data_IF_019221813790
#
_entry.id   IF_019221813790
#
_cell.length_a   1.000
_cell.length_b   1.000
_cell.length_c   1.000
_cell.angle_alpha   90.00
_cell.angle_beta   90.00
_cell.angle_gamma   90.00
#
_symmetry.space_group_name_H-M   'P 1'
#
loop_
_entity.id
_entity.type
_entity.pdbx_description
1 polymer ?
#
# COMPACT_ATOMS: atom_id res chain seq x y z
N UNK A 1 -11.56 -12.09 -37.82
CA UNK A 1 -12.65 -11.58 -36.40
C UNK A 1 -12.38 -10.98 -35.68
N UNK A 2 -13.12 -10.02 -35.13
CA UNK A 2 -12.84 -9.01 -34.45
C UNK A 2 -12.56 -10.33 -32.71
N UNK A 3 -11.76 -9.24 -32.12
CA UNK A 3 -11.82 -10.00 -31.02
C UNK A 3 -12.01 -8.80 -30.17
N UNK A 4 -13.24 -9.39 -29.20
CA UNK A 4 -13.57 -7.97 -28.02
C UNK A 4 -13.44 -7.63 -26.61
N UNK A 5 -11.52 -8.42 -27.07
CA UNK A 5 -10.86 -8.28 -25.66
C UNK A 5 -9.80 -6.86 -26.28
N UNK A 6 -9.37 -6.90 -27.98
CA UNK A 6 -8.90 -5.69 -28.19
C UNK A 6 -9.12 -4.52 -27.76
N UNK A 7 -10.75 -4.74 -28.30
CA UNK A 7 -11.61 -3.78 -28.71
C UNK A 7 -11.85 -2.49 -27.62
N UNK A 8 -12.30 -3.70 -26.57
CA UNK A 8 -12.92 -3.46 -24.88
C UNK A 8 -11.87 -3.98 -23.85
N UNK A 9 -10.96 -3.60 -23.72
CA UNK A 9 -9.95 -4.67 -22.89
C UNK A 9 -10.20 -4.13 -21.27
N UNK A 10 -11.18 -3.22 -20.89
CA UNK A 10 -11.54 -2.32 -19.51
C UNK A 10 -12.84 -2.99 -19.49
N UNK A 11 -13.68 -3.07 -18.70
CA UNK A 11 -14.75 -3.69 -18.70
C UNK A 11 -15.31 -2.59 -17.03
N UNK A 12 -14.64 -2.40 -16.52
CA UNK A 12 -14.60 -1.57 -15.56
C UNK A 12 -14.32 -0.08 -14.87
N UNK A 13 -15.24 0.75 -14.15
CA UNK A 13 -15.18 2.20 -14.32
C UNK A 13 -14.16 2.17 -13.32
N UNK A 14 -13.04 2.91 -13.17
CA UNK A 14 -11.92 3.17 -12.18
C UNK A 14 -12.47 3.63 -10.86
N UNK A 15 -14.01 4.65 -10.70
CA UNK A 15 -14.25 4.79 -9.85
C UNK A 15 -15.58 3.78 -9.19
N UNK A 16 -15.83 2.68 -9.74
CA UNK A 16 -17.21 1.67 -9.34
C UNK A 16 -16.01 0.17 -8.53
N UNK A 17 -17.03 -0.82 -7.89
CA UNK A 17 -16.73 -1.98 -7.39
C UNK A 17 -16.10 -2.49 -8.66
N UNK A 18 -15.35 -2.90 -9.01
CA UNK A 18 -14.49 -4.15 -9.85
C UNK A 18 -15.45 -5.12 -9.84
N UNK A 19 -17.03 -5.26 -10.93
CA UNK A 19 -17.78 -6.20 -10.83
C UNK A 19 -17.11 -7.18 -11.77
N UNK A 20 -16.67 -7.06 -12.87
CA UNK A 20 -16.59 -7.60 -14.02
C UNK A 20 -15.15 -7.98 -14.39
N UNK A 21 -14.60 -9.37 -15.05
CA UNK A 21 -13.64 -9.57 -15.72
C UNK A 21 -13.31 -10.37 -16.87
N UNK A 22 -12.16 -10.20 -17.98
CA UNK A 22 -12.07 -11.09 -18.78
C UNK A 22 -11.51 -12.13 -17.97
N UNK A 23 -12.05 -13.83 -18.45
CA UNK A 23 -11.43 -15.05 -17.80
C UNK A 23 -9.95 -14.83 -18.66
N UNK A 24 -9.02 -15.61 -18.03
CA UNK A 24 -7.82 -15.86 -19.10
C UNK A 24 -7.70 -17.48 -18.74
N UNK A 25 -6.74 -18.05 -20.00
CA UNK A 25 -6.67 -19.81 -19.44
C UNK A 25 -5.57 -19.41 -18.96
N UNK A 26 -4.82 -20.90 -18.77
CA UNK A 26 -3.85 -21.52 -17.77
C UNK A 26 -2.50 -20.86 -18.48
N UNK A 27 -2.59 -20.18 -19.44
CA UNK A 27 -1.75 -19.45 -20.04
C UNK A 27 -1.33 -18.02 -20.10
N UNK A 28 -2.71 -17.54 -19.42
CA UNK A 28 -2.79 -15.99 -18.98
C UNK A 28 -3.41 -15.44 -20.39
N UNK A 29 -4.21 -16.02 -21.29
CA UNK A 29 -4.46 -15.44 -22.78
C UNK A 29 -6.10 -15.49 -22.87
N UNK A 30 -6.82 -14.24 -23.11
CA UNK A 30 -7.68 -14.52 -23.01
C UNK A 30 -8.72 -14.67 -23.71
N UNK A 31 -9.88 -15.76 -23.04
CA UNK A 31 -10.82 -16.66 -23.62
C UNK A 31 -11.80 -16.26 -24.28
N UNK A 32 -11.75 -14.45 -24.22
CA UNK A 32 -13.09 -13.77 -24.82
C UNK A 32 -14.75 -13.76 -24.04
N UNK A 33 -14.40 -14.74 -22.82
CA UNK A 33 -15.35 -14.75 -21.86
C UNK A 33 -15.18 -13.67 -20.99
N UNK A 34 -16.49 -13.29 -20.17
CA UNK A 34 -16.54 -11.79 -19.30
C UNK A 34 -17.42 -13.08 -18.36
N UNK A 35 -16.68 -12.75 -17.00
CA UNK A 35 -17.10 -13.30 -15.78
C UNK A 35 -17.76 -12.40 -15.22
N UNK A 36 -19.12 -12.17 -14.35
CA UNK A 36 -19.39 -11.50 -13.71
C UNK A 36 -18.95 -11.38 -12.23
N UNK A 37 -17.92 -11.51 -11.75
CA UNK A 37 -17.31 -11.05 -10.48
C UNK A 37 -16.03 -10.40 -10.72
N UNK A 38 -15.57 -9.49 -9.30
CA UNK A 38 -14.50 -9.20 -9.30
C UNK A 38 -13.97 -10.28 -9.44
N UNK A 39 -12.38 -10.27 -10.20
CA UNK A 39 -11.03 -10.70 -10.71
C UNK A 39 -10.57 -11.40 -9.29
N UNK A 40 -10.36 -12.52 -8.69
CA UNK A 40 -9.56 -12.65 -7.68
C UNK A 40 -7.91 -12.11 -7.53
N UNK A 41 -7.54 -12.17 -6.34
CA UNK A 41 -6.12 -11.81 -6.61
C UNK A 41 -5.23 -12.96 -6.85
N UNK A 42 -4.79 -13.38 -7.68
CA UNK A 42 -3.34 -14.34 -7.74
C UNK A 42 -2.00 -13.77 -8.53
N UNK A 43 -1.34 -14.76 -7.84
CA UNK A 43 0.21 -14.43 -8.73
C UNK A 43 0.62 -15.10 -9.80
N UNK A 44 0.46 -14.61 -10.90
CA UNK A 44 0.66 -15.58 -12.13
C UNK A 44 2.55 -14.87 -12.57
N UNK A 45 3.24 -15.83 -12.06
CA UNK A 45 4.62 -15.47 -12.30
C UNK A 45 4.75 -14.77 -13.93
N UNK A 46 4.54 -14.18 -14.02
CA UNK A 46 5.56 -14.01 -15.96
C UNK A 46 6.22 -14.78 -16.28
N UNK A 47 6.26 -15.63 -16.52
CA UNK A 47 7.47 -16.47 -17.25
C UNK A 47 7.43 -16.39 -18.77
N UNK A 48 7.78 -15.23 -19.34
CA UNK A 48 8.02 -15.36 -21.31
C UNK A 48 8.47 -16.83 -21.74
N UNK A 49 7.49 -17.51 -22.02
CA UNK A 49 7.88 -19.02 -22.42
C UNK A 49 8.47 -18.76 -23.80
N UNK A 50 9.84 -18.84 -23.76
CA UNK A 50 10.79 -18.85 -24.96
C UNK A 50 9.71 -19.19 -26.29
N UNK A 51 9.91 -18.63 -27.24
CA UNK A 51 9.28 -19.13 -28.43
C UNK A 51 10.02 -19.65 -29.68
N UNK A 52 11.12 -20.56 -29.03
CA UNK A 52 11.89 -21.73 -29.14
C UNK A 52 12.16 -22.67 -28.40
N UNK A 53 11.34 -24.28 -28.37
CA UNK A 53 11.81 -25.37 -27.91
C UNK A 53 12.71 -25.54 -28.65
N UNK A 54 13.80 -25.60 -28.60
CA UNK A 54 15.12 -26.80 -28.83
C UNK A 54 15.10 -27.68 -27.38
N UNK A 55 14.96 -28.88 -27.51
CA UNK A 55 14.96 -29.92 -26.38
C UNK A 55 16.86 -29.74 -26.11
N UNK A 56 16.83 -29.00 -24.80
CA UNK A 56 17.93 -28.97 -23.82
C UNK A 56 17.11 -29.08 -22.36
N UNK A 57 18.30 -30.13 -21.80
CA UNK A 57 17.82 -30.06 -20.02
C UNK A 57 17.31 -29.02 -19.28
N UNK A 58 16.40 -29.08 -18.52
CA UNK A 58 15.59 -27.59 -18.08
C UNK A 58 16.64 -27.37 -16.88
N UNK A 59 17.25 -26.43 -17.39
CA UNK A 59 17.97 -25.59 -16.28
C UNK A 59 17.30 -24.94 -15.23
N UNK A 60 17.46 -25.33 -14.08
CA UNK A 60 16.30 -24.77 -12.77
C UNK A 60 16.67 -23.31 -12.67
N UNK A 61 15.46 -22.74 -12.97
CA UNK A 61 15.77 -21.70 -12.81
C UNK A 61 16.16 -20.10 -11.60
N UNK A 62 17.16 -19.87 -11.83
CA UNK A 62 18.02 -18.95 -10.95
C UNK A 62 16.50 -17.67 -10.83
N UNK A 63 15.75 -18.03 -9.80
CA UNK A 63 15.16 -16.67 -9.35
C UNK A 63 15.78 -16.03 -8.28
N UNK A 64 15.70 -14.46 -8.89
CA UNK A 64 16.48 -13.89 -8.07
C UNK A 64 15.02 -12.94 -7.02
N UNK A 65 15.48 -13.41 -6.12
CA UNK A 65 14.23 -13.42 -4.86
C UNK A 65 14.84 -14.47 -3.32
N UNK A 66 16.07 -13.73 -3.25
CA UNK A 66 16.74 -13.56 -2.23
C UNK A 66 18.19 -13.22 -2.11
N UNK A 67 19.00 -12.77 -1.69
CA UNK A 67 20.49 -12.30 -1.45
C UNK A 67 21.07 -13.38 -0.66
N UNK A 68 20.18 -14.38 -0.65
CA UNK A 68 20.83 -15.47 0.72
C UNK A 68 20.74 -16.47 0.31
N UNK A 69 20.40 -16.59 -1.37
CA UNK A 69 20.17 -18.55 -2.15
C UNK A 69 19.22 -19.59 -1.10
N UNK A 70 18.59 -19.45 -0.19
CA UNK A 70 17.81 -20.55 0.85
C UNK A 70 16.82 -20.77 1.31
N UNK A 71 15.97 -20.06 -0.23
CA UNK A 71 14.56 -20.93 -0.41
C UNK A 71 14.37 -22.06 -0.99
N UNK A 72 14.09 -23.62 -0.50
CA UNK A 72 13.80 -24.96 -1.09
C UNK A 72 12.29 -24.65 -1.52
N UNK A 73 12.23 -25.49 -2.61
CA UNK A 73 10.47 -25.31 -3.57
C UNK A 73 9.59 -25.52 -2.54
N UNK A 74 9.63 -25.56 -1.72
CA UNK A 74 8.21 -26.08 -0.49
C UNK A 74 8.01 -24.45 0.67
N UNK A 75 8.94 -23.85 0.84
CA UNK A 75 9.10 -22.65 1.06
C UNK A 75 8.85 -21.33 0.33
N UNK A 76 7.43 -21.53 -1.33
CA UNK A 76 6.21 -20.64 -1.59
C UNK A 76 5.66 -19.87 -0.86
N UNK A 77 5.68 -19.04 -0.08
CA UNK A 77 4.87 -18.27 0.47
C UNK A 77 3.90 -17.77 -0.48
N UNK A 78 2.65 -17.91 -0.35
CA UNK A 78 1.95 -17.72 -1.50
C UNK A 78 0.97 -16.67 -0.31
N UNK A 79 0.67 -15.57 -0.34
CA UNK A 79 -0.34 -14.82 0.43
C UNK A 79 -1.50 -14.70 -0.21
N UNK A 80 -2.14 -15.75 -1.53
CA UNK A 80 -3.05 -15.09 -2.36
C UNK A 80 -4.33 -15.36 -1.54
N UNK A 81 -4.40 -16.60 -0.80
CA UNK A 81 -5.48 -17.35 -0.11
C UNK A 81 -5.87 -15.95 0.99
N UNK A 82 -5.04 -15.31 2.05
CA UNK A 82 -5.14 -14.22 2.43
C UNK A 82 -5.86 -13.19 2.30
N UNK A 83 -5.07 -12.72 0.90
CA UNK A 83 -5.05 -11.39 0.26
C UNK A 83 -7.08 -11.61 -0.19
N UNK A 84 -7.33 -12.69 -0.59
CA UNK A 84 -8.60 -12.52 -0.95
C UNK A 84 -9.71 -12.97 0.10
N UNK A 85 -8.94 -13.51 1.25
CA UNK A 85 -10.00 -13.25 2.50
C UNK A 85 -10.70 -12.31 3.00
N UNK A 86 -8.97 -11.28 3.29
CA UNK A 86 -9.16 -10.24 3.75
C UNK A 86 -10.26 -9.14 2.95
N UNK A 87 -10.14 -9.13 1.29
CA UNK A 87 -11.26 -8.43 0.40
C UNK A 87 -12.31 -8.93 0.76
N UNK A 88 -12.76 -10.27 0.94
CA UNK A 88 -14.16 -10.68 1.19
C UNK A 88 -14.32 -9.94 2.73
N UNK A 89 -13.91 -9.71 3.55
CA UNK A 89 -13.81 -8.99 4.94
C UNK A 89 -14.24 -7.77 4.76
N UNK A 90 -13.17 -7.16 4.06
CA UNK A 90 -13.59 -5.52 3.21
C UNK A 90 -14.96 -5.26 2.76
N UNK A 91 -15.51 -6.06 1.63
CA UNK A 91 -16.65 -6.11 1.13
C UNK A 91 -17.81 -6.37 1.91
N UNK A 92 -18.09 -6.92 2.55
CA UNK A 92 -18.68 -7.39 3.92
C UNK A 92 -18.75 -6.08 4.68
N UNK A 93 -17.72 -5.68 4.97
CA UNK A 93 -17.24 -4.08 6.04
C UNK A 93 -18.23 -2.81 5.19
N UNK A 94 -17.86 -2.80 4.58
CA UNK A 94 -18.64 -1.94 3.14
C UNK A 94 -19.61 -1.98 2.90
N UNK A 95 -20.70 -2.84 2.80
CA UNK A 95 -21.77 -3.20 2.63
C UNK A 95 -22.90 -3.02 4.03
N UNK A 96 -21.99 -2.78 4.98
CA UNK A 96 -22.72 -2.32 6.40
C UNK A 96 -23.85 -0.88 6.21
N UNK A 97 -25.26 -1.33 6.48
CA UNK A 97 -25.67 0.69 6.11
C UNK A 97 -25.60 1.49 7.18
N UNK A 98 -25.35 1.46 8.57
CA UNK A 98 -25.19 2.71 9.48
C UNK A 98 -23.52 2.66 9.51
N UNK A 99 -23.48 3.54 9.46
CA UNK A 99 -21.93 3.87 9.97
C UNK A 99 -21.54 3.67 11.96
N UNK A 100 -22.64 3.53 12.51
CA UNK A 100 -22.58 3.19 14.05
C UNK A 100 -22.07 1.61 14.04
N UNK A 101 -21.62 0.89 12.58
CA UNK A 101 -21.65 -0.38 12.68
C UNK A 101 -20.15 -0.89 12.58
N UNK A 102 -19.90 1.01 11.29
CA UNK A 102 -18.51 0.07 11.01
C UNK A 102 -17.57 0.14 12.13
N UNK A 103 -17.68 0.18 13.47
CA UNK A 103 -16.74 -0.06 14.07
C UNK A 103 -15.28 0.84 14.68
N UNK A 104 -15.53 2.09 13.49
CA UNK A 104 -14.26 2.90 13.77
C UNK A 104 -14.81 4.18 14.45
N UNK A 105 -14.02 5.19 14.70
CA UNK A 105 -14.27 6.15 15.20
C UNK A 105 -14.87 7.44 14.37
N UNK A 106 -16.10 7.85 15.06
CA UNK A 106 -16.96 9.33 14.41
C UNK A 106 -16.16 9.69 13.22
N UNK A 107 -14.65 10.43 13.45
CA UNK A 107 -13.82 11.11 12.51
C UNK A 107 -13.75 10.24 11.49
N UNK A 108 -13.47 9.04 11.67
CA UNK A 108 -13.54 7.84 10.26
C UNK A 108 -14.12 7.68 9.67
N UNK A 109 -15.81 7.23 10.37
CA UNK A 109 -16.72 7.40 9.65
C UNK A 109 -16.94 8.54 9.11
N UNK A 110 -17.08 10.06 9.37
CA UNK A 110 -17.14 11.23 8.66
C UNK A 110 -16.40 10.99 7.44
N UNK A 111 -14.94 10.51 7.57
CA UNK A 111 -14.19 10.92 6.16
C UNK A 111 -14.43 9.57 5.14
N UNK A 112 -15.23 8.09 5.46
CA UNK A 112 -15.63 7.40 4.83
C UNK A 112 -16.71 7.02 4.39
N UNK A 113 -17.80 8.32 5.17
CA UNK A 113 -19.20 8.83 4.56
C UNK A 113 -18.50 10.09 3.01
N UNK A 114 -17.14 10.56 3.42
CA UNK A 114 -17.19 11.56 2.43
C UNK A 114 -16.06 11.08 1.13
N UNK A 115 -15.38 9.98 1.53
CA UNK A 115 -15.09 9.63 -0.11
C UNK A 115 -15.43 8.37 -0.58
N UNK A 116 -16.90 8.10 -0.18
CA UNK A 116 -17.71 7.39 -0.76
C UNK A 116 -18.80 7.33 -1.16
N UNK A 117 -19.74 9.10 -0.59
CA UNK A 117 -20.66 9.52 -1.28
C UNK A 117 -20.26 10.95 -1.69
N UNK A 118 -19.32 11.72 -1.16
CA UNK A 118 -19.68 13.38 -1.41
C UNK A 118 -19.47 13.22 -3.09
N UNK A 119 -20.38 14.53 -3.27
CA UNK A 119 -20.48 14.36 -5.16
C UNK A 119 -19.13 15.57 -4.85
N UNK A 120 -18.16 15.07 -5.75
CA UNK A 120 -16.90 15.50 -5.99
C UNK A 120 -17.47 16.54 -7.53
N UNK A 121 -16.80 17.67 -7.00
CA UNK A 121 -16.66 18.77 -8.21
C UNK A 121 -15.63 18.54 -9.28
N UNK A 122 -14.70 18.05 -8.77
CA UNK A 122 -13.57 17.89 -9.00
C UNK A 122 -12.68 16.55 -9.60
N UNK A 123 -11.41 16.02 -9.21
CA UNK A 123 -10.78 14.98 -9.51
C UNK A 123 -11.55 14.03 -8.38
N UNK A 124 -12.68 13.09 -8.12
CA UNK A 124 -12.79 11.93 -7.36
C UNK A 124 -12.03 10.96 -7.23
N UNK A 125 -11.76 10.91 -5.97
CA UNK A 125 -10.98 9.34 -5.89
C UNK A 125 -11.36 8.22 -6.52
N UNK A 126 -10.37 7.10 -7.25
CA UNK A 126 -10.28 6.18 -7.74
C UNK A 126 -11.30 4.99 -6.59
N UNK A 127 -11.51 3.66 -7.24
CA UNK A 127 -11.83 2.67 -6.53
C UNK A 127 -10.98 1.93 -5.39
N UNK A 128 -9.90 2.17 -6.32
CA UNK A 128 -8.55 1.16 -5.58
C UNK A 128 -7.99 2.46 -4.49
N UNK A 129 -8.21 3.67 -4.90
CA UNK A 129 -7.58 4.45 -3.52
C UNK A 129 -8.33 4.17 -2.18
N UNK A 130 -9.83 4.28 -2.73
CA UNK A 130 -10.75 4.05 -1.39
C UNK A 130 -10.32 2.67 -0.57
N UNK A 131 -10.36 1.87 -1.37
CA UNK A 131 -9.94 0.37 -0.78
C UNK A 131 -9.08 0.41 -0.15
N UNK A 132 -7.77 0.69 -0.72
CA UNK A 132 -6.38 0.61 0.01
C UNK A 132 -6.00 1.47 1.56
N UNK A 133 -6.97 2.82 1.47
CA UNK A 133 -7.29 3.38 2.35
C UNK A 133 -8.25 2.85 4.02
N UNK A 134 -9.05 2.00 3.31
CA UNK A 134 -9.97 0.94 3.88
C UNK A 134 -9.22 -0.02 4.34
N UNK A 135 -8.50 -0.53 3.47
CA UNK A 135 -7.97 -1.78 4.24
C UNK A 135 -7.14 -1.35 5.41
N UNK A 136 -6.28 -0.15 5.45
CA UNK A 136 -5.66 0.19 6.42
C UNK A 136 -6.41 0.76 7.91
N UNK A 137 -7.82 1.43 7.51
CA UNK A 137 -8.70 1.68 8.59
C UNK A 137 -9.21 -0.01 9.02
N UNK A 138 -9.18 -0.70 8.09
CA UNK A 138 -9.63 -2.17 8.56
C UNK A 138 -9.27 -3.07 9.74
N UNK A 139 -7.72 -2.59 9.01
CA UNK A 139 -6.52 -3.26 10.25
C UNK A 139 -6.44 -2.93 11.29
N UNK A 140 -6.21 -1.57 10.99
CA UNK A 140 -6.04 -0.70 12.64
C UNK A 140 -7.46 -0.25 13.75
N UNK A 141 -8.20 -0.25 12.96
CA UNK A 141 -9.49 0.04 13.65
C UNK A 141 -10.72 -0.96 14.01
N UNK A 142 -10.62 -2.06 12.63
CA UNK A 142 -12.40 -2.95 12.55
C UNK A 142 -11.24 -4.31 13.10
N UNK A 143 -10.63 -4.80 12.73
CA UNK A 143 -10.10 -6.33 12.86
C UNK A 143 -9.31 -6.51 14.49
N UNK A 144 -9.32 -5.68 15.45
CA UNK A 144 -8.88 -5.48 16.51
C UNK A 144 -9.75 -5.78 17.89
N UNK A 145 -10.92 -5.23 17.20
CA UNK A 145 -12.27 -5.43 17.81
C UNK A 145 -13.20 -6.59 17.12
N UNK A 146 -12.74 -7.52 16.23
CA UNK A 146 -13.68 -8.76 15.59
C UNK A 146 -13.30 -9.57 16.20
N UNK A 147 -12.65 -9.54 17.54
CA UNK A 147 -12.18 -11.02 18.20
C UNK A 147 -11.11 -12.00 16.96
N UNK A 148 -11.39 -13.51 17.19
CA UNK A 148 -10.74 -14.24 16.25
C UNK A 148 -10.32 -14.02 15.02
N UNK A 149 -11.70 -13.27 14.11
CA UNK A 149 -11.82 -12.92 13.00
C UNK A 149 -10.85 -12.02 12.35
N UNK A 150 -10.52 -11.14 12.97
CA UNK A 150 -9.77 -9.72 13.19
C UNK A 150 -8.18 -10.15 13.43
N UNK A 151 -8.01 -11.15 14.56
CA UNK A 151 -7.22 -11.78 15.25
C UNK A 151 -5.86 -12.44 14.31
N UNK A 152 -6.96 -13.37 12.70
CA UNK A 152 -6.15 -14.20 12.19
C UNK A 152 -5.45 -13.35 11.34
N UNK A 153 -5.94 -11.94 10.53
CA UNK A 153 -5.18 -11.13 9.89
C UNK A 153 -3.43 -10.37 10.59
N UNK A 154 -4.13 -9.80 11.51
CA UNK A 154 -3.61 -9.31 12.96
C UNK A 154 -2.01 -10.21 13.37
N UNK A 155 -1.87 -11.33 13.59
CA UNK A 155 -1.10 -11.74 14.08
C UNK A 155 -0.36 -12.73 12.52
N UNK A 156 -0.74 -13.00 11.25
CA UNK A 156 -0.46 -12.79 9.90
C UNK A 156 0.81 -11.73 9.85
N UNK A 157 0.32 -10.42 10.01
CA UNK A 157 1.22 -9.69 9.77
C UNK A 157 2.21 -9.74 10.57
N UNK A 158 2.05 -9.50 12.36
CA UNK A 158 2.88 -9.76 12.89
C UNK A 158 4.38 -11.06 12.43
N UNK A 159 3.00 -11.73 12.11
CA UNK A 159 4.70 -13.06 11.92
C UNK A 159 5.21 -12.85 11.02
N UNK A 160 5.00 -12.17 9.77
CA UNK A 160 5.27 -11.31 8.70
C UNK A 160 6.31 -10.55 8.63
N UNK A 161 6.04 -9.68 10.12
CA UNK A 161 7.19 -8.52 9.89
C UNK A 161 8.28 -8.81 10.91
N UNK A 162 7.89 -9.86 12.27
CA UNK A 162 9.10 -10.29 12.94
C UNK A 162 9.81 -11.20 11.84
N UNK A 163 9.61 -11.98 10.95
CA UNK A 163 10.17 -12.32 10.00
C UNK A 163 11.51 -11.63 9.02
N UNK A 164 10.83 -10.48 8.26
CA UNK A 164 11.33 -9.39 7.92
C UNK A 164 12.19 -8.60 8.48
N UNK A 165 11.88 -7.66 9.77
CA UNK A 165 12.97 -6.90 10.37
C UNK A 165 11.94 -6.39 11.93
N UNK A 166 12.49 -7.24 12.84
CA UNK A 166 11.05 -6.83 14.05
C UNK A 166 10.96 -5.73 14.55
N UNK A 167 12.12 -4.68 14.76
CA UNK A 167 12.12 -3.55 15.35
C UNK A 167 11.17 -2.48 14.66
N UNK A 168 10.38 -2.68 13.53
CA UNK A 168 9.89 -1.59 12.74
C UNK A 168 8.47 -2.49 11.76
N UNK A 169 7.34 -2.18 12.52
CA UNK A 169 6.13 -2.95 12.19
C UNK A 169 5.68 -1.82 10.61
N UNK A 170 5.30 -2.96 9.51
CA UNK A 170 5.54 -2.72 7.99
C UNK A 170 4.35 -3.25 7.59
N UNK A 171 3.55 -2.45 6.95
CA UNK A 171 2.44 -2.52 6.04
C UNK A 171 2.94 -1.75 4.95
N UNK A 172 2.14 -3.20 3.24
CA UNK A 172 2.80 -2.63 2.42
C UNK A 172 1.23 -2.29 1.79
N UNK A 173 0.93 -1.10 0.84
CA UNK A 173 -0.06 -0.98 0.03
C UNK A 173 0.57 -1.26 -1.68
N UNK A 174 -0.41 -2.76 -2.00
CA UNK A 174 0.29 -2.74 -3.32
C UNK A 174 -0.59 -1.80 -4.44
N UNK A 175 -0.32 -1.04 -5.09
CA UNK A 175 -0.70 0.01 -6.47
C UNK A 175 -0.27 -0.04 -7.57
N UNK A 176 -0.97 0.04 -8.65
CA UNK A 176 -0.47 0.12 -9.76
C UNK A 176 0.22 1.27 -10.33
N UNK A 177 1.21 1.58 -11.10
CA UNK A 177 1.38 2.41 -11.44
C UNK A 177 0.78 3.74 -12.23
N UNK A 178 0.29 4.93 -12.13
CA UNK A 178 -0.72 5.81 -12.40
C UNK A 178 -2.05 5.57 -11.68
N UNK A 179 -2.10 5.00 -10.65
CA UNK A 179 -3.55 4.71 -9.64
C UNK A 179 -3.46 5.67 -8.45
N UNK A 180 -2.59 6.60 -8.73
CA UNK A 180 -2.47 7.67 -7.45
C UNK A 180 -1.89 7.48 -6.07
N UNK A 181 -0.92 7.06 -5.97
CA UNK A 181 -0.31 6.62 -4.66
C UNK A 181 -0.33 7.79 -4.17
N UNK A 182 0.38 9.40 -4.06
CA UNK A 182 -0.06 10.12 -3.48
C UNK A 182 -1.39 10.66 -2.91
N UNK A 183 -2.10 10.81 -3.57
CA UNK A 183 -3.54 10.50 -3.39
C UNK A 183 -4.06 9.75 -2.04
N UNK A 184 -3.46 8.36 -2.21
CA UNK A 184 -3.94 7.10 -1.22
C UNK A 184 -3.22 7.94 0.01
N UNK A 185 -1.89 8.39 0.31
CA UNK A 185 -1.01 9.40 1.18
C UNK A 185 -1.42 10.34 1.58
N UNK A 186 -2.07 11.35 0.83
CA UNK A 186 -2.41 12.56 1.43
C UNK A 186 -4.44 12.06 2.30
N UNK A 187 -4.88 10.84 1.61
CA UNK A 187 -6.26 9.76 2.61
C UNK A 187 -5.38 10.04 3.94
N UNK A 188 -4.79 8.78 4.16
CA UNK A 188 -4.16 8.31 5.59
C UNK A 188 -3.76 9.48 6.25
N UNK A 189 -2.71 10.12 5.39
CA UNK A 189 -2.59 11.65 6.70
C UNK A 189 -3.39 12.60 6.91
N UNK A 190 -4.96 12.38 6.20
CA UNK A 190 -6.13 12.93 6.86
C UNK A 190 -6.64 12.25 7.60
N UNK A 191 -6.71 11.24 7.59
CA UNK A 191 -7.38 10.01 8.52
C UNK A 191 -6.59 9.82 9.85
N UNK A 192 -5.49 9.94 9.74
CA UNK A 192 -4.36 10.21 11.11
C UNK A 192 -4.19 11.00 11.79
N UNK A 193 -4.64 12.44 11.00
CA UNK A 193 -4.35 13.58 11.69
C UNK A 193 -5.45 13.92 12.02
N UNK A 194 -6.58 14.01 11.87
CA UNK A 194 -7.90 14.11 12.34
C UNK A 194 -8.42 13.49 13.50
N UNK A 195 -8.31 12.48 13.30
CA UNK A 195 -8.25 11.60 14.44
C UNK A 195 -6.97 12.04 15.73
N UNK A 196 -5.83 12.05 15.37
CA UNK A 196 -5.04 12.35 16.89
C UNK A 196 -5.04 13.72 16.98
N UNK A 197 -6.24 14.99 16.30
CA UNK A 197 -6.07 15.95 16.58
C UNK A 197 -7.59 16.37 17.98
N UNK A 198 -8.54 15.59 17.02
CA UNK A 198 -9.75 15.28 18.13
C UNK A 198 -9.95 14.59 19.11
N UNK A 199 -8.34 13.65 19.35
CA UNK A 199 -8.49 11.81 20.23
C UNK A 199 -7.06 12.53 20.44
N UNK A 200 -6.97 13.62 21.54
CA UNK A 200 -5.75 13.71 21.99
C UNK A 200 -4.82 12.70 22.91
N UNK A 201 -5.67 12.05 23.69
CA UNK A 201 -5.62 10.81 24.55
C UNK A 201 -5.30 9.56 23.75
N UNK A 202 -5.50 9.40 22.21
CA UNK A 202 -5.16 7.76 21.81
C UNK A 202 -3.87 7.79 21.57
N UNK A 203 -3.08 7.08 21.61
CA UNK A 203 -2.00 6.38 21.13
C UNK A 203 -2.15 5.72 19.27
N UNK A 204 -3.33 5.63 19.15
CA UNK A 204 -3.62 4.65 17.85
C UNK A 204 -3.34 5.97 16.64
N UNK A 205 -3.43 7.11 16.69
CA UNK A 205 -3.48 8.30 15.88
C UNK A 205 -1.92 9.13 15.76
N UNK A 206 -1.17 8.98 14.41
CA UNK A 206 -0.37 10.26 14.59
C UNK A 206 -0.84 11.82 13.96
N UNK A 207 -0.30 12.69 14.51
CA UNK A 207 -0.08 13.75 13.34
C UNK A 207 1.44 13.97 12.64
N UNK A 208 2.18 13.31 12.80
CA UNK A 208 3.80 13.43 12.58
C UNK A 208 4.02 12.11 11.47
N UNK A 209 4.68 12.37 10.31
CA UNK A 209 5.16 11.88 9.12
C UNK A 209 6.18 12.19 8.78
N UNK A 210 6.95 11.63 8.30
CA UNK A 210 8.10 11.39 7.43
C UNK A 210 7.52 10.57 5.69
N UNK A 211 8.18 11.39 5.05
CA UNK A 211 7.92 10.46 3.70
C UNK A 211 9.16 10.96 3.05
N UNK A 212 9.63 9.23 3.31
CA UNK A 212 10.95 9.12 2.39
C UNK A 212 10.94 8.62 0.81
N UNK A 213 11.79 9.12 -0.18
CA UNK A 213 11.24 9.43 -1.55
C UNK A 213 12.94 8.63 -2.35
N UNK A 214 12.88 8.48 -3.32
CA UNK A 214 14.42 7.79 -4.26
C UNK A 214 14.73 9.58 -4.73
N UNK A 215 14.38 10.03 -5.37
CA UNK A 215 15.21 11.02 -5.84
C UNK A 215 14.66 12.91 -5.79
N UNK A 216 15.15 13.53 -5.84
CA UNK A 216 14.71 15.14 -5.46
C UNK A 216 13.38 15.81 -6.54
N UNK A 217 13.49 14.68 -7.09
CA UNK A 217 12.14 15.25 -8.56
C UNK A 217 11.07 14.91 -7.90
N UNK A 218 10.81 13.54 -7.13
CA UNK A 218 9.84 12.70 -6.47
C UNK A 218 9.81 13.74 -5.10
N UNK A 219 10.70 14.15 -4.33
CA UNK A 219 10.31 14.96 -3.07
C UNK A 219 9.37 16.41 -3.49
N UNK A 220 10.13 16.96 -4.51
CA UNK A 220 9.91 18.28 -4.55
C UNK A 220 8.13 18.08 -5.15
N UNK A 221 8.00 17.11 -5.91
CA UNK A 221 6.75 16.67 -6.33
C UNK A 221 5.73 16.72 -5.18
N UNK A 222 5.96 16.20 -4.00
CA UNK A 222 5.12 15.57 -2.91
C UNK A 222 4.74 17.16 -1.92
N UNK A 223 5.56 17.92 -2.40
CA UNK A 223 5.50 19.09 -1.79
C UNK A 223 3.48 19.59 -1.02
N UNK A 224 2.94 18.94 -2.17
CA UNK A 224 1.40 18.94 -2.77
C UNK A 224 0.92 18.40 -1.25
N UNK A 225 1.43 17.30 -0.81
CA UNK A 225 0.86 16.71 0.59
C UNK A 225 0.73 18.03 1.76
N UNK A 226 1.65 18.61 1.77
CA UNK A 226 1.86 20.02 2.69
C UNK A 226 0.68 20.52 2.85
N UNK A 227 -0.02 20.47 4.28
CA UNK A 227 -1.63 20.92 4.34
C UNK A 227 -1.72 22.95 3.80
N UNK A 228 -0.15 23.38 3.75
CA UNK A 228 -0.47 25.03 3.67
C UNK A 228 0.37 25.02 1.96
N UNK A 229 0.71 24.30 1.46
CA UNK A 229 1.17 24.51 -0.18
C UNK A 229 -0.77 24.79 -1.09
N UNK A 230 -0.23 25.83 -1.65
CA UNK A 230 -1.15 26.15 -2.46
C UNK A 230 -1.74 25.13 -3.74
N UNK A 231 -1.04 24.24 -3.54
CA UNK A 231 -1.58 22.70 -4.42
C UNK A 231 -1.73 22.06 -3.48
N UNK A 232 -2.49 21.88 -2.39
CA UNK A 232 -2.33 20.97 -1.44
C UNK A 232 -3.94 19.91 -2.34
N UNK A 233 -3.38 18.68 -1.95
CA UNK A 233 -4.66 17.70 -2.13
C UNK A 233 -5.73 17.85 -1.47
N UNK A 234 -5.59 17.95 -0.23
CA UNK A 234 -6.77 18.05 1.42
C UNK A 234 -7.84 18.96 0.87
N UNK A 235 -7.07 19.98 -0.05
CA UNK A 235 -8.62 21.28 -0.30
C UNK A 235 -8.82 21.05 -1.57
N UNK A 236 -7.87 21.24 -2.70
CA UNK A 236 -7.72 20.93 -3.89
C UNK A 236 -8.93 20.13 -4.84
N UNK A 237 -8.16 18.77 -4.23
CA UNK A 237 -8.89 17.26 -4.72
C UNK A 237 -10.29 16.94 -3.62
N UNK A 238 -10.52 18.32 -2.85
CA UNK A 238 -11.89 18.19 -1.43
C UNK A 238 -11.51 16.36 -0.93
N UNK A 239 -10.32 16.16 -0.67
CA UNK A 239 -10.55 14.64 0.14
C UNK A 239 -10.47 14.86 1.77
N UNK A 240 -10.97 16.25 2.25
CA UNK A 240 -11.07 16.56 3.12
C UNK A 240 -11.94 16.84 3.14
N UNK A 241 -13.41 16.84 4.17
CA UNK A 241 -14.30 17.88 4.16
C UNK A 241 -14.39 19.00 5.06
N UNK A 242 -14.60 19.99 4.80
CA UNK A 242 -14.13 21.71 4.65
C UNK A 242 -14.16 21.47 6.20
N UNK A 243 -15.58 21.24 7.58
CA UNK A 243 -14.65 21.18 8.74
C UNK A 243 -14.20 20.64 9.31
N UNK A 244 -13.34 19.48 8.95
CA UNK A 244 -12.05 19.35 8.86
C UNK A 244 -10.66 19.27 8.47
N UNK A 245 -10.74 20.58 7.60
CA UNK A 245 -9.93 21.25 6.84
C UNK A 245 -8.77 21.42 7.87
N UNK A 246 -9.23 22.36 9.14
CA UNK A 246 -8.43 23.20 10.13
C UNK A 246 -7.80 22.10 11.39
N UNK A 247 -8.16 21.06 10.83
CA UNK A 247 -7.46 19.50 11.75
C UNK A 247 -5.79 19.16 11.29
N UNK A 248 -6.32 18.97 9.11
CA UNK A 248 -5.03 19.03 8.76
C UNK A 248 -3.76 19.63 8.80
N UNK A 249 -4.19 20.95 9.10
CA UNK A 249 -3.01 21.95 9.08
C UNK A 249 -2.00 21.95 10.62
N UNK A 250 -2.80 20.56 11.44
CA UNK A 250 -1.75 20.47 12.15
C UNK A 250 -0.77 19.28 12.20
N UNK A 251 -1.27 18.58 10.78
CA UNK A 251 -0.10 17.95 10.74
C UNK A 251 1.38 18.27 10.43
N UNK A 252 2.52 16.91 11.02
CA UNK A 252 3.64 17.90 10.84
C UNK A 252 4.11 16.70 9.61
N UNK A 253 4.50 17.18 8.34
CA UNK A 253 5.52 15.89 7.20
C UNK A 253 6.21 16.49 7.00
N UNK A 254 7.49 15.81 7.41
CA UNK A 254 8.97 16.03 6.77
C UNK A 254 8.73 15.21 5.74
N UNK A 255 9.51 15.58 4.51
CA UNK A 255 9.64 14.84 3.08
C UNK A 255 11.24 14.92 2.89
N UNK A 256 11.56 13.83 2.71
CA UNK A 256 13.53 13.33 2.38
C UNK A 256 13.76 12.44 1.42
N UNK A 257 15.03 12.28 1.00
CA UNK A 257 15.62 11.56 0.20
C UNK A 257 15.59 10.68 0.90
N UNK A 258 16.13 9.34 0.56
CA UNK A 258 16.74 8.27 1.45
C UNK A 258 18.45 8.41 1.54
N UNK A 259 18.87 8.94 0.54
CA UNK A 259 20.31 9.46 0.65
C UNK A 259 20.56 11.05 2.00
N UNK A 260 19.28 10.68 2.20
CA UNK A 260 19.83 12.02 3.54
C UNK A 260 19.73 11.09 5.34
N UNK A 261 19.53 9.43 4.77
CA UNK A 261 19.73 8.71 5.56
C UNK A 261 21.43 7.94 5.43
N UNK A 262 22.15 8.20 4.56
CA UNK A 262 23.50 7.89 4.46
C UNK A 262 24.13 8.51 5.91
N UNK A 263 24.96 7.63 6.44
CA UNK A 263 26.15 7.98 7.18
C UNK A 263 26.62 8.59 6.92
N UNK A 264 27.25 10.13 7.43
CA UNK A 264 28.05 11.07 7.04
C UNK A 264 28.87 11.27 7.47
N UNK A 265 30.46 11.14 7.17
CA UNK A 265 31.44 11.15 7.28
C UNK A 265 31.60 12.80 8.47
N UNK A 266 31.97 13.16 9.27
CA UNK A 266 31.42 14.05 9.89
C UNK A 266 33.08 14.65 9.67
N UNK A 267 34.14 13.90 9.65
CA UNK A 267 35.20 14.53 9.75
C UNK A 267 36.26 13.40 8.43
N UNK A 268 37.06 14.17 7.42
CA UNK A 268 37.61 13.79 6.71
C UNK A 268 38.91 12.52 7.31
N UNK A 269 38.79 11.52 7.16
CA UNK A 269 40.19 10.64 8.25
C UNK A 269 40.69 9.71 6.83
N UNK A 270 41.79 9.71 6.89
CA UNK A 270 42.40 9.24 6.23
C UNK A 270 42.83 7.64 6.22
N UNK A 271 43.04 6.89 5.44
CA UNK A 271 42.45 5.36 5.17
C UNK A 271 43.39 4.66 6.44
N UNK A 272 44.20 5.15 6.60
CA UNK A 272 44.96 4.82 8.45
C UNK A 272 44.50 5.35 9.26
N UNK A 273 43.98 6.11 9.94
CA UNK A 273 42.90 7.02 10.92
C UNK A 273 41.90 5.95 10.99
N UNK A 274 41.18 5.66 10.05
CA UNK A 274 39.94 4.54 9.94
C UNK A 274 39.91 3.73 10.21
N UNK A 275 41.38 2.88 10.08
CA UNK A 275 41.51 1.38 10.47
C UNK A 275 42.15 1.07 11.92
N UNK A 276 42.62 2.48 12.37
CA UNK A 276 42.82 2.48 13.45
C UNK A 276 41.69 2.41 14.38
N UNK A 277 40.59 3.61 14.34
CA UNK A 277 39.45 3.83 14.79
C UNK A 277 38.32 2.82 14.74
N UNK A 278 38.53 2.21 13.60
CA UNK A 278 37.78 0.37 13.86
C UNK A 278 38.18 -0.60 14.98
N UNK A 279 39.51 -0.82 14.77
CA UNK A 279 40.40 -1.54 16.26
C UNK A 279 39.92 -2.88 14.80
N UNK A 280 41.64 -3.41 15.85
CA UNK A 280 41.99 -4.80 14.75
C UNK A 280 40.96 -6.09 15.14
N UNK A 281 39.78 -5.69 14.93
CA UNK A 281 38.68 -6.90 15.74
C UNK A 281 37.61 -6.94 15.30
N UNK A 282 37.89 -7.79 14.17
CA UNK A 282 36.43 -9.00 13.39
C UNK A 282 35.45 -7.68 12.27
N UNK A 283 35.97 -8.05 11.34
CA UNK A 283 34.77 -8.30 10.29
C UNK A 283 32.77 -8.18 11.27
N UNK A 284 32.06 -7.73 11.19
CA UNK A 284 30.78 -7.55 11.38
C UNK A 284 30.66 -7.23 10.11
N UNK A 285 30.27 -8.18 8.94
CA UNK A 285 29.36 -8.15 8.05
C UNK A 285 28.31 -7.78 8.34
N UNK A 286 27.33 -6.38 8.09
CA UNK A 286 26.16 -5.61 8.09
C UNK A 286 24.67 -6.55 7.74
N UNK A 287 23.95 -6.77 8.25
CA UNK A 287 23.26 -8.10 8.19
C UNK A 287 21.76 -6.63 7.76
#
# INVERSE_FOLDING_TARGET
MENPFFEKPILNSPYAYPARHWELDEKGQPTQRVVEQRRKAEFVTPIPQPKKRKDAPEQQALFTGDASGLSSAEQQYDPTPIINQLRGHIDQWRSLPSPNDWLVTPETARLLQHWRHHPFNGVKPFFCQIEAVETAIWLSEVAPRLGKTGKVFLDHLAVANENANPELLRLALKLATGAGKTTVMAMLIAWQTVNAVRRPGSKQFTRGFLIVTPGLTIRDRLRELQPNDPDSYYRNRELTPTDMLGDIERAKIVITNYHAFKLRERMELSRGGRLLLQGRGSSRTPV
#
